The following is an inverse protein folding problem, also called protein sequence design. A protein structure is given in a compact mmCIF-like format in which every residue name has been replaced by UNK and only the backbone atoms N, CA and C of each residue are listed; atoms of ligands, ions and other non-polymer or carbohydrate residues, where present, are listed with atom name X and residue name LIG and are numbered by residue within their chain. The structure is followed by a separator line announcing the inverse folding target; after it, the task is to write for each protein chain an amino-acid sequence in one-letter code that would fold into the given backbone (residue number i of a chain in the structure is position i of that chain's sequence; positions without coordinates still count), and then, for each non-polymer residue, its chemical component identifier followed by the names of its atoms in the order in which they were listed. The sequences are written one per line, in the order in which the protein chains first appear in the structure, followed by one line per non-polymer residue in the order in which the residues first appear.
data_IF_184330996269
#
_entry.id   IF_184330996269
#
_cell.length_a   1.000
_cell.length_b   1.000
_cell.length_c   1.000
_cell.angle_alpha   90.00
_cell.angle_beta   90.00
_cell.angle_gamma   90.00
#
_symmetry.space_group_name_H-M   'P 1'
#
loop_
_entity.id
_entity.type
_entity.pdbx_description
1 polymer ?
#
# COMPACT_ATOMS: atom_id res chain seq x y z
N UNK A 1 5.01 7.55 2.40
CA UNK A 1 5.31 6.87 1.29
C UNK A 1 5.93 5.28 2.04
N UNK A 2 6.97 5.74 3.14
CA UNK A 2 6.99 4.27 3.56
C UNK A 2 6.11 3.78 4.44
N UNK A 3 5.44 4.45 5.07
CA UNK A 3 4.21 4.18 6.12
C UNK A 3 3.37 3.43 5.14
N UNK A 4 2.87 3.82 4.07
CA UNK A 4 1.69 3.17 3.64
C UNK A 4 2.15 1.61 2.86
N UNK A 5 3.48 1.53 2.89
CA UNK A 5 4.48 0.68 2.14
C UNK A 5 4.38 -0.39 3.29
N UNK A 6 4.79 -0.13 4.51
CA UNK A 6 5.15 -0.71 5.98
C UNK A 6 3.17 -1.24 6.13
N UNK A 7 2.38 -0.79 6.54
CA UNK A 7 0.92 -1.20 6.33
C UNK A 7 0.75 -2.39 5.45
N UNK A 8 1.30 -1.82 3.89
CA UNK A 8 0.68 -3.12 2.78
C UNK A 8 1.91 -4.33 3.27
N UNK A 9 3.15 -3.58 3.68
CA UNK A 9 3.52 -5.58 3.94
C UNK A 9 3.43 -5.73 5.39
N UNK A 10 2.55 -5.53 6.62
CA UNK A 10 1.93 -6.18 7.36
C UNK A 10 0.97 -6.80 6.86
N UNK A 11 -0.43 -6.16 5.78
CA UNK A 11 -1.27 -6.88 5.06
C UNK A 11 -0.89 -8.33 4.55
N UNK A 12 0.25 -7.63 3.31
CA UNK A 12 0.63 -9.14 3.04
C UNK A 12 0.86 -9.94 3.84
N UNK A 13 1.76 -9.55 4.58
CA UNK A 13 2.32 -10.80 5.72
C UNK A 13 0.89 -11.71 6.24
N UNK A 14 -0.22 -11.30 6.68
CA UNK A 14 -1.33 -11.16 7.70
C UNK A 14 -1.73 -12.06 6.70
N UNK A 15 -2.13 -11.97 5.05
CA UNK A 15 -2.99 -12.88 4.09
C UNK A 15 -2.24 -14.09 3.71
N UNK A 16 -0.58 -13.69 3.91
CA UNK A 16 0.57 -15.02 3.51
C UNK A 16 -0.02 -16.03 4.54
N UNK A 17 0.36 -15.65 5.94
CA UNK A 17 -0.07 -16.35 7.38
C UNK A 17 -1.25 -16.83 7.54
N UNK A 18 -2.25 -16.29 7.47
CA UNK A 18 -3.68 -16.12 7.58
C UNK A 18 -4.48 -15.89 6.04
N UNK A 19 -4.82 -17.07 5.91
CA UNK A 19 -5.58 -16.74 4.25
C UNK A 19 -6.95 -16.75 3.94
N UNK A 20 -7.26 -17.39 5.29
CA UNK A 20 -8.75 -17.76 5.48
C UNK A 20 -9.72 -16.72 6.52
N UNK A 21 -8.20 -15.89 6.95
CA UNK A 21 -8.50 -14.31 7.88
C UNK A 21 -9.28 -13.37 6.76
N UNK A 22 -10.12 -12.53 7.17
CA UNK A 22 -10.70 -10.94 6.57
C UNK A 22 -10.39 -10.10 7.32
N UNK A 23 -9.44 -10.24 8.77
CA UNK A 23 -9.15 -8.96 9.08
C UNK A 23 -9.08 -7.40 8.57
N UNK A 24 -8.04 -7.44 8.04
CA UNK A 24 -7.81 -6.66 6.57
C UNK A 24 -8.57 -6.69 5.49
N UNK A 25 -9.53 -6.01 5.01
CA UNK A 25 -10.15 -5.45 3.94
C UNK A 25 -9.56 -5.07 2.97
N UNK A 26 -9.10 -5.55 1.80
CA UNK A 26 -8.77 -4.39 0.77
C UNK A 26 -9.62 -4.35 -0.55
N UNK A 27 -9.45 -2.94 -0.55
CA UNK A 27 -10.31 -2.15 -1.82
C UNK A 27 -9.16 -2.71 -3.26
N UNK A 28 -9.36 -3.20 -3.80
CA UNK A 28 -8.62 -3.70 -5.11
C UNK A 28 -8.97 -2.60 -6.25
N UNK A 29 -10.07 -1.78 -6.16
CA UNK A 29 -10.06 -0.57 -6.78
C UNK A 29 -9.58 0.67 -7.07
N UNK A 30 -8.88 1.05 -7.95
CA UNK A 30 -8.12 2.03 -8.04
C UNK A 30 -9.02 2.87 -8.66
N UNK A 31 -8.97 4.15 -7.60
CA UNK A 31 -9.63 5.92 -7.86
C UNK A 31 -8.75 6.59 -8.00
N UNK A 32 -8.58 7.82 -8.94
CA UNK A 32 -7.48 8.88 -9.36
C UNK A 32 -8.04 9.54 -8.46
N UNK A 33 -9.13 10.05 -8.10
CA UNK A 33 -9.69 11.20 -7.42
C UNK A 33 -8.91 10.76 -6.04
N UNK A 34 -9.05 9.53 -5.38
CA UNK A 34 -8.36 9.34 -3.90
C UNK A 34 -6.81 9.60 -3.51
N UNK A 35 -6.53 8.80 -5.17
CA UNK A 35 -4.67 9.13 -4.76
C UNK A 35 -4.27 10.52 -5.14
N UNK A 36 -4.90 11.19 -6.31
CA UNK A 36 -4.61 12.98 -6.45
C UNK A 36 -4.72 13.50 -5.09
N UNK A 37 -5.60 12.77 -4.09
CA UNK A 37 -5.41 13.74 -2.82
C UNK A 37 -4.58 13.14 -1.70
N UNK A 38 -3.65 12.07 -2.04
CA UNK A 38 -2.62 11.47 -1.37
C UNK A 38 -1.30 12.02 -1.61
N UNK A 39 -0.91 11.47 -2.90
CA UNK A 39 0.08 11.52 -3.64
C UNK A 39 1.16 12.82 -2.99
N UNK A 40 0.78 14.36 -3.11
CA UNK A 40 1.67 15.05 -2.81
C UNK A 40 2.44 14.92 -1.53
N UNK A 41 1.09 14.41 -0.40
CA UNK A 41 1.87 14.15 0.86
C UNK A 41 3.20 12.85 1.16
N UNK A 42 3.53 12.15 -0.17
CA UNK A 42 3.85 10.70 -0.47
C UNK A 42 5.20 11.08 0.38
N UNK A 43 6.10 11.91 0.60
CA UNK A 43 7.07 12.54 1.15
C UNK A 43 6.99 13.34 2.28
N UNK A 44 5.84 13.90 2.95
CA UNK A 44 5.87 14.84 3.82
C UNK A 44 6.00 13.87 5.02
N UNK A 45 6.45 14.68 6.30
CA UNK A 45 6.49 14.02 7.63
C UNK A 45 5.19 14.62 8.38
N UNK A 46 3.78 14.42 8.00
CA UNK A 46 2.95 14.84 8.37
C UNK A 46 2.18 13.62 9.56
N UNK A 47 2.54 13.53 10.57
CA UNK A 47 1.27 11.93 11.47
C UNK A 47 0.33 12.05 11.33
N UNK A 48 -0.66 13.46 11.40
CA UNK A 48 -1.67 13.18 11.44
C UNK A 48 -2.21 12.82 9.98
N UNK A 49 -1.80 13.99 8.97
CA UNK A 49 -2.24 13.09 7.53
C UNK A 49 -2.06 11.75 7.39
N UNK A 50 -0.40 11.20 8.04
CA UNK A 50 -0.58 10.14 7.24
C UNK A 50 -1.23 9.08 7.79
N UNK A 51 -2.09 9.50 9.30
CA UNK A 51 -2.81 8.43 10.17
C UNK A 51 -4.07 8.42 9.46
N UNK A 52 -4.48 9.76 9.00
CA UNK A 52 -5.82 10.10 8.21
C UNK A 52 -6.19 9.31 6.96
N UNK A 53 -5.11 9.03 6.24
CA UNK A 53 -4.84 8.62 4.89
C UNK A 53 -5.06 7.33 4.79
N UNK A 54 -4.46 6.17 6.49
CA UNK A 54 -4.24 4.82 6.79
C UNK A 54 -5.53 4.36 7.29
N UNK A 55 -6.34 5.13 7.69
CA UNK A 55 -7.43 4.81 8.68
C UNK A 55 -8.78 5.33 7.34
N UNK A 56 -8.51 6.01 6.66
CA UNK A 56 -9.68 6.87 5.72
C UNK A 56 -10.22 7.72 6.25
N UNK A 57 -9.79 9.17 5.69
CA UNK A 57 -10.89 10.40 6.26
C UNK A 57 -10.59 11.21 5.21
N UNK A 58 -11.50 12.54 5.45
CA UNK A 58 -11.26 13.61 4.59
C UNK A 58 -11.77 13.52 3.16
N UNK A 59 -12.78 12.09 3.16
CA UNK A 59 -13.58 11.79 1.66
C UNK A 59 -12.71 10.43 0.99
N UNK A 60 -12.05 10.44 2.01
CA UNK A 60 -10.95 8.52 1.76
C UNK A 60 -11.77 7.30 2.54
N UNK A 61 -11.99 6.22 1.41
CA UNK A 61 -12.72 5.28 2.16
C UNK A 61 -12.03 4.62 2.96
N UNK A 62 -13.05 4.07 4.03
CA UNK A 62 -12.77 3.25 5.06
C UNK A 62 -11.30 2.45 5.16
N UNK A 63 -9.97 2.25 5.31
CA UNK A 63 -8.72 1.28 5.68
C UNK A 63 -8.18 2.19 4.48
N UNK A 64 -8.20 2.95 3.86
CA UNK A 64 -7.57 3.59 2.27
C UNK A 64 -6.07 3.16 2.48
N UNK A 65 -5.48 3.50 3.40
CA UNK A 65 -4.16 3.34 3.41
C UNK A 65 -3.19 2.04 3.42
N UNK A 66 -4.70 0.82 4.35
CA UNK A 66 -4.33 -0.34 3.96
C UNK A 66 -4.13 -0.93 2.83
N UNK A 67 -5.13 -0.99 2.19
CA UNK A 67 -5.57 -0.97 0.69
C UNK A 67 -4.17 -0.50 -0.33
N UNK A 68 -4.29 1.19 -0.15
CA UNK A 68 -2.92 1.41 -1.23
C UNK A 68 -1.77 0.82 -0.91
N UNK A 69 -1.33 0.91 0.29
CA UNK A 69 0.10 -0.05 0.89
C UNK A 69 -0.07 -1.39 0.36
N UNK A 70 -1.18 -2.34 0.62
CA UNK A 70 -1.04 -3.99 -0.05
C UNK A 70 -1.22 -3.72 -1.45
N UNK A 71 -1.80 -2.79 -2.34
CA UNK A 71 -1.51 -2.58 -3.68
C UNK A 71 0.04 -2.72 -3.96
N UNK A 72 0.51 -1.43 -3.50
CA UNK A 72 1.75 -1.30 -3.86
C UNK A 72 2.72 -2.35 -4.09
N UNK A 73 2.66 -2.95 -2.51
CA UNK A 73 3.74 -3.99 -2.59
C UNK A 73 3.51 -5.22 -3.65
N UNK A 74 1.69 -5.66 -3.68
CA UNK A 74 1.34 -6.72 -4.73
C UNK A 74 2.25 -6.16 -6.28
N UNK A 75 1.88 -5.12 -6.40
CA UNK A 75 1.98 -4.88 -7.66
C UNK A 75 3.98 -4.97 -8.11
N UNK A 76 4.34 -4.90 -7.12
CA UNK A 76 6.06 -5.24 -7.17
C UNK A 76 6.13 -6.87 -6.87
N UNK A 77 5.53 -7.41 -6.07
CA UNK A 77 5.67 -9.34 -6.00
C UNK A 77 5.42 -9.64 -7.66
N UNK A 78 3.98 -9.13 -8.05
CA UNK A 78 3.69 -9.80 -9.57
C UNK A 78 4.76 -9.58 -10.30
N UNK A 79 5.73 -8.52 -10.27
CA UNK A 79 6.59 -8.15 -11.40
C UNK A 79 8.30 -9.20 -10.96
N UNK A 80 8.11 -9.45 -9.69
CA UNK A 80 9.18 -10.24 -8.93
C UNK A 80 8.87 -11.45 -8.32
N UNK A 81 8.37 -12.68 -8.71
CA UNK A 81 8.01 -13.57 -8.22
C UNK A 81 9.20 -14.63 -7.52
N UNK A 82 8.63 -15.05 -6.46
CA UNK A 82 9.84 -16.12 -6.00
C UNK A 82 10.68 -15.70 -4.40
N UNK A 83 10.54 -14.13 -4.40
CA UNK A 83 10.91 -13.56 -3.26
C UNK A 83 10.51 -13.94 -2.00
N UNK A 84 11.08 -14.35 -1.37
CA UNK A 84 11.14 -15.05 0.18
C UNK A 84 10.34 -13.53 1.32
N UNK A 85 9.60 -14.05 2.29
CA UNK A 85 9.21 -12.37 3.53
C UNK A 85 10.42 -12.57 4.01
N UNK A 86 12.18 -12.69 4.23
CA UNK A 86 13.04 -12.01 4.30
C UNK A 86 13.14 -10.53 3.32
N UNK A 87 13.18 -11.07 1.73
CA UNK A 87 13.66 -10.81 0.67
C UNK A 87 12.76 -9.23 0.91
N UNK A 88 11.47 -9.51 0.36
CA UNK A 88 10.81 -8.93 0.43
C UNK A 88 10.30 -7.68 1.58
N UNK A 89 10.34 -7.79 2.38
CA UNK A 89 9.95 -7.14 4.12
C UNK A 89 11.19 -6.10 3.92
N UNK A 90 12.50 -6.77 3.21
CA UNK A 90 14.15 -5.55 3.44
C UNK A 90 14.14 -4.66 2.04
N UNK A 91 13.20 -4.71 1.32
CA UNK A 91 13.29 -3.64 0.18
C UNK A 91 12.35 -2.65 0.38
N UNK A 92 12.98 -1.28 0.41
CA UNK A 92 12.54 -0.17 0.29
C UNK A 92 11.58 0.27 -0.30
N UNK A 93 10.61 1.66 0.31
CA UNK A 93 9.30 1.78 -0.11
C UNK A 93 9.50 2.06 -1.51
N UNK A 94 10.41 3.37 -1.88
CA UNK A 94 10.80 3.80 -3.22
C UNK A 94 11.04 2.68 -4.77
N UNK A 95 11.41 1.62 -4.15
CA UNK A 95 12.04 0.66 -5.15
C UNK A 95 10.48 -0.46 -5.91
N UNK A 96 9.79 -0.49 -4.29
CA UNK A 96 8.17 -1.26 -4.37
C UNK A 96 7.77 -0.74 -4.99
N UNK A 97 7.52 0.97 -5.08
CA UNK A 97 6.59 1.73 -5.51
C UNK A 97 7.58 1.70 -7.04
N UNK A 98 8.36 2.04 -7.58
CA UNK A 98 8.75 2.79 -8.73
C UNK A 98 8.94 1.34 -9.55
N UNK A 99 9.36 0.32 -9.14
CA UNK A 99 9.67 -1.15 -9.87
C UNK A 99 8.42 -1.66 -9.88
N UNK A 100 7.46 -1.61 -9.50
CA UNK A 100 5.88 -2.37 -9.05
C UNK A 100 4.94 -1.25 -10.49
N UNK A 101 5.97 -0.66 -11.16
CA UNK A 101 4.86 0.53 -11.57
C UNK A 101 3.79 0.88 -11.42
N UNK A 102 3.45 1.23 -10.40
CA UNK A 102 2.20 1.66 -9.25
C UNK A 102 1.44 2.96 -10.12
N UNK A 103 1.81 3.76 -11.02
CA UNK A 103 0.44 4.52 -11.52
C UNK A 103 0.53 4.04 -12.65
N UNK A 104 0.86 3.14 -12.74
CA UNK A 104 0.44 2.11 -14.24
C UNK A 104 -1.51 1.66 -14.15
N UNK A 105 -1.87 1.40 -12.73
CA UNK A 105 -2.75 1.53 -12.55
C UNK A 105 -3.93 2.90 -12.24
N UNK A 106 -3.63 4.29 -12.63
CA UNK A 106 -3.90 5.28 -12.45
C UNK A 106 -4.28 6.03 -13.75
N UNK A 107 -3.84 5.29 -14.90
CA UNK A 107 -4.30 5.87 -15.74
C UNK A 107 -5.46 6.39 -16.48
#
# INVERSE_FOLDING_TARGET
MDHLILEGKAVMFEKLVYPDVTATIVNYNYNKDYWEQIEPYLYEADINRAYEITLGGNGLPNSYGYSEGYKMLKSYLDKHPGLSVEEWTSISGKVIYEEGRYMDYYQ
#
